data_IF_368657565095
#
_entry.id   IF_368657565095
#
_cell.length_a   1.000
_cell.length_b   1.000
_cell.length_c   1.000
_cell.angle_alpha   90.00
_cell.angle_beta   90.00
_cell.angle_gamma   90.00
#
_symmetry.space_group_name_H-M   'P 1'
#
loop_
_entity.id
_entity.type
_entity.pdbx_description
1 polymer ?
#
# COMPACT_ATOMS: atom_id res chain seq x y z
N UNK A 1 5.82 9.09 -24.61
CA UNK A 1 5.77 7.92 -24.04
C UNK A 1 6.29 8.11 -22.70
N UNK A 2 6.18 8.00 -21.89
CA UNK A 2 6.85 8.63 -20.31
C UNK A 2 7.24 7.09 -20.14
N UNK A 3 8.51 6.96 -18.79
CA UNK A 3 8.98 5.42 -19.05
C UNK A 3 8.00 5.57 -17.30
N UNK A 4 7.48 3.95 -17.40
CA UNK A 4 6.45 3.86 -16.16
C UNK A 4 7.36 4.47 -14.88
N UNK A 5 6.63 4.24 -14.20
CA UNK A 5 7.07 4.76 -12.78
C UNK A 5 6.84 3.59 -11.84
N UNK A 6 7.97 3.22 -11.10
CA UNK A 6 7.85 2.11 -10.27
C UNK A 6 7.41 2.05 -8.63
N UNK A 7 6.28 1.53 -8.19
CA UNK A 7 6.06 1.75 -6.69
C UNK A 7 5.98 0.49 -5.86
N UNK A 8 5.89 0.39 -4.52
CA UNK A 8 5.67 -0.43 -3.78
C UNK A 8 3.98 -0.32 -3.47
N UNK A 9 3.24 -0.97 -2.61
CA UNK A 9 2.16 -1.18 -2.08
C UNK A 9 2.33 -2.53 -1.11
N UNK A 10 1.76 -2.54 0.39
CA UNK A 10 1.88 -3.05 1.38
C UNK A 10 0.87 -3.17 2.30
N UNK A 11 -0.50 -4.34 2.46
CA UNK A 11 -1.20 -4.61 3.36
C UNK A 11 -0.74 -5.60 4.74
N UNK A 12 -0.69 -4.46 5.39
CA UNK A 12 -0.01 -5.30 6.96
C UNK A 12 -1.37 -5.82 7.69
N UNK A 13 -0.85 -6.72 8.25
CA UNK A 13 -2.18 -7.52 8.47
C UNK A 13 -2.13 -7.86 10.36
N UNK A 14 -2.81 -7.42 10.82
CA UNK A 14 -2.71 -7.94 12.16
C UNK A 14 -4.26 -8.27 12.79
N UNK A 15 -4.62 -9.62 13.62
CA UNK A 15 -5.89 -9.37 14.39
C UNK A 15 -7.09 -9.52 12.85
N UNK A 16 -7.14 -9.51 12.13
CA UNK A 16 -8.28 -9.86 11.06
C UNK A 16 -8.24 -8.03 10.25
N UNK A 17 -7.28 -7.17 10.39
CA UNK A 17 -7.18 -6.06 10.21
C UNK A 17 -6.29 -5.61 9.17
N UNK A 18 -6.61 -4.85 8.51
CA UNK A 18 -5.00 -4.40 7.37
C UNK A 18 -5.29 -2.73 7.52
N UNK A 19 -3.76 -2.77 7.85
CA UNK A 19 -3.43 -1.16 8.43
C UNK A 19 -3.30 -0.46 7.05
N UNK A 20 -4.55 0.53 6.78
CA UNK A 20 -4.85 1.40 5.34
C UNK A 20 -4.40 3.44 6.02
N UNK A 21 -4.46 3.22 4.53
CA UNK A 21 -4.07 5.00 4.98
C UNK A 21 -4.50 5.74 4.17
N UNK A 22 -5.48 6.80 5.12
CA UNK A 22 -6.54 7.26 4.27
C UNK A 22 -5.82 8.90 4.13
N UNK A 23 -5.50 9.14 2.53
CA UNK A 23 -5.13 10.18 2.42
C UNK A 23 -5.70 11.15 1.95
N UNK A 24 -5.72 12.22 2.89
CA UNK A 24 -6.42 13.81 3.60
C UNK A 24 -5.96 15.05 3.55
N UNK A 25 -4.70 14.66 3.81
CA UNK A 25 -3.87 15.58 4.42
C UNK A 25 -3.27 16.99 2.74
N UNK A 26 -3.22 16.18 1.28
CA UNK A 26 -2.61 17.39 0.74
C UNK A 26 -3.79 17.07 -0.34
N UNK A 27 -4.22 18.47 -0.50
CA UNK A 27 -5.55 18.93 -1.14
C UNK A 27 -5.67 18.49 -3.08
N UNK A 28 -3.85 18.47 -3.30
CA UNK A 28 -3.61 18.34 -4.33
C UNK A 28 -3.28 16.64 -5.03
N UNK A 29 -3.42 15.85 -4.25
CA UNK A 29 -3.04 14.64 -4.57
C UNK A 29 -4.32 13.94 -4.97
N UNK A 30 -3.79 13.09 -6.02
CA UNK A 30 -4.60 12.30 -7.14
C UNK A 30 -5.60 11.01 -6.29
N UNK A 31 -5.09 11.13 -4.99
CA UNK A 31 -5.30 9.98 -3.91
C UNK A 31 -6.51 10.79 -2.77
N UNK A 32 -6.28 11.79 -3.11
CA UNK A 32 -7.05 12.63 -1.90
C UNK A 32 -8.51 11.95 -1.78
N UNK A 33 -8.76 11.77 -0.34
CA UNK A 33 -9.85 11.05 0.13
C UNK A 33 -9.88 9.37 0.08
N UNK A 34 -9.00 8.80 -0.80
CA UNK A 34 -8.95 7.43 -1.35
C UNK A 34 -8.24 6.59 0.24
N UNK A 35 -8.71 5.74 0.47
CA UNK A 35 -7.54 4.63 1.49
C UNK A 35 -6.82 3.71 0.43
N UNK A 36 -6.09 3.77 0.99
CA UNK A 36 -4.78 2.67 0.45
C UNK A 36 -3.96 1.94 1.23
N UNK A 37 -3.23 0.95 0.65
CA UNK A 37 -1.78 0.23 1.79
C UNK A 37 -0.82 1.06 1.72
N UNK A 38 -0.21 0.54 2.65
CA UNK A 38 1.02 1.93 2.51
C UNK A 38 2.54 1.61 1.58
N UNK A 39 2.72 2.48 1.39
CA UNK A 39 4.24 2.19 0.10
C UNK A 39 4.52 3.43 -0.44
N UNK A 40 4.88 3.17 -1.59
CA UNK A 40 5.64 4.60 -2.40
C UNK A 40 6.53 4.55 -3.22
N UNK A 41 7.14 5.39 -3.86
CA UNK A 41 7.77 4.95 -5.24
C UNK A 41 9.57 4.53 -4.73
N UNK A 42 10.16 3.48 -5.66
CA UNK A 42 11.24 3.31 -5.55
C UNK A 42 12.12 4.69 -5.51
N UNK A 43 13.23 4.39 -4.90
CA UNK A 43 14.85 5.28 -5.39
C UNK A 43 15.25 4.41 -5.89
N UNK A 44 16.35 5.21 -6.43
CA UNK A 44 17.03 4.98 -7.42
C UNK A 44 18.33 3.62 -7.12
N UNK A 45 18.22 2.03 -7.42
CA UNK A 45 19.15 1.42 -7.41
C UNK A 45 18.01 0.63 -6.33
N UNK A 46 17.26 0.62 -6.01
CA UNK A 46 16.58 -0.08 -4.94
C UNK A 46 15.61 -1.39 -5.68
N UNK A 47 15.48 -2.85 -4.63
CA UNK A 47 14.75 -3.60 -5.04
C UNK A 47 13.28 -3.43 -4.68
N UNK A 48 12.24 -4.38 -5.16
CA UNK A 48 10.92 -4.07 -4.64
C UNK A 48 10.96 -4.33 -3.33
N UNK A 49 11.26 -5.57 -2.81
CA UNK A 49 12.13 -5.70 -0.97
C UNK A 49 12.37 -4.39 -0.28
N UNK A 50 13.49 -3.98 -0.78
CA UNK A 50 14.26 -2.86 -0.37
C UNK A 50 13.45 -1.46 -0.03
N UNK A 51 12.74 -1.48 -0.96
CA UNK A 51 11.50 0.05 -1.03
C UNK A 51 10.74 -0.04 -0.14
N UNK A 52 9.84 -1.63 -0.21
CA UNK A 52 8.57 -1.92 0.91
C UNK A 52 8.71 -1.46 2.26
N UNK A 53 10.60 -2.15 2.91
CA UNK A 53 10.73 -1.90 3.91
C UNK A 53 11.15 -0.44 4.42
N UNK A 54 11.54 0.36 3.63
CA UNK A 54 11.99 1.67 4.03
C UNK A 54 10.70 2.17 3.97
N UNK A 55 9.77 2.61 3.21
CA UNK A 55 8.68 2.95 2.78
C UNK A 55 7.71 2.73 4.16
N UNK A 56 7.43 1.52 4.48
CA UNK A 56 6.87 1.15 5.67
C UNK A 56 6.91 1.60 6.83
N UNK A 57 8.38 1.70 6.88
CA UNK A 57 9.33 2.39 7.88
C UNK A 57 9.13 3.93 8.38
N UNK A 58 9.46 4.25 6.99
CA UNK A 58 9.19 6.07 6.90
C UNK A 58 7.55 6.52 7.55
N UNK A 59 6.58 5.68 6.73
CA UNK A 59 5.33 5.70 6.99
C UNK A 59 4.31 5.77 8.30
N UNK A 60 5.15 3.99 8.96
CA UNK A 60 4.48 3.74 9.84
C UNK A 60 5.10 3.73 11.44
N UNK A 61 6.18 4.20 11.06
CA UNK A 61 7.26 3.59 11.81
C UNK A 61 7.66 2.47 12.25
N UNK A 62 7.09 0.84 11.46
CA UNK A 62 6.88 0.13 11.44
C UNK A 62 8.20 -0.97 11.07
N UNK A 63 8.48 -2.15 11.32
CA UNK A 63 9.83 -2.60 10.68
C UNK A 63 9.10 -4.23 10.32
N UNK A 64 9.01 -4.43 8.75
CA UNK A 64 8.40 -5.83 8.52
C UNK A 64 9.40 -6.69 9.02
N UNK A 65 9.22 -7.64 9.58
CA UNK A 65 9.54 -8.94 9.69
C UNK A 65 9.15 -10.36 9.16
N UNK A 66 7.87 -10.40 8.75
CA UNK A 66 7.38 -11.01 7.53
C UNK A 66 6.92 -10.54 6.45
N UNK A 67 6.84 -10.68 4.99
CA UNK A 67 6.36 -10.07 4.39
C UNK A 67 6.25 -10.33 3.25
N UNK A 68 5.40 -10.78 2.19
CA UNK A 68 5.18 -12.32 1.48
C UNK A 68 5.04 -10.88 -0.28
N UNK A 69 5.79 -10.93 -0.95
CA UNK A 69 5.72 -10.51 -2.60
C UNK A 69 3.86 -11.06 -3.35
N UNK A 70 2.90 -10.71 -3.69
CA UNK A 70 1.90 -11.20 -4.04
C UNK A 70 1.26 -11.31 -5.16
N UNK A 71 2.10 -10.16 -6.41
CA UNK A 71 2.24 -9.51 -7.43
C UNK A 71 2.39 -8.18 -8.02
N UNK A 72 2.21 -8.03 -8.98
CA UNK A 72 2.37 -6.87 -10.10
C UNK A 72 1.17 -6.23 -10.40
N UNK A 73 0.47 -4.67 -10.17
CA UNK A 73 -0.78 -4.51 -10.73
C UNK A 73 -0.14 -3.09 -11.51
N UNK A 74 -0.97 -2.87 -12.26
CA UNK A 74 -0.66 -1.80 -13.54
C UNK A 74 -1.90 -1.15 -13.81
N UNK A 75 -1.23 0.32 -12.71
CA UNK A 75 -2.36 1.25 -13.40
C UNK A 75 -1.64 2.61 -14.29
N UNK A 76 -2.81 2.72 -14.93
CA UNK A 76 -2.96 3.35 -16.25
C UNK A 76 -4.03 4.53 -16.03
N UNK A 77 -3.66 6.47 -15.82
CA UNK A 77 -4.23 7.18 -15.79
C UNK A 77 -3.77 8.44 -16.98
N UNK A 78 -4.80 8.11 -17.82
CA UNK A 78 -4.33 9.46 -19.29
C UNK A 78 -2.75 9.01 -19.37
N UNK A 79 -1.50 9.45 -19.69
CA UNK A 79 -0.36 9.12 -20.02
C UNK A 79 0.48 8.64 -19.16
N UNK A 80 -0.21 8.58 -18.04
CA UNK A 80 0.84 7.87 -16.64
C UNK A 80 0.93 6.44 -16.82
N UNK A 81 1.55 5.83 -16.36
CA UNK A 81 1.50 4.66 -16.21
C UNK A 81 2.66 3.94 -14.83
N UNK A 82 2.01 3.40 -14.23
CA UNK A 82 2.55 2.72 -12.81
C UNK A 82 2.32 1.48 -13.06
N UNK A 83 3.50 0.82 -12.52
CA UNK A 83 3.93 -0.91 -12.17
C UNK A 83 4.09 -0.59 -10.27
N UNK A 84 3.39 -1.26 -9.59
CA UNK A 84 2.81 -1.58 -8.31
C UNK A 84 3.40 -2.79 -8.13
N UNK A 85 4.12 -3.16 -7.16
CA UNK A 85 4.48 -4.35 -6.65
C UNK A 85 3.79 -4.06 -5.17
N UNK A 86 3.24 -5.45 -5.22
CA UNK A 86 2.15 -5.52 -4.33
C UNK A 86 2.77 -6.57 -3.09
N UNK A 87 2.11 -6.27 -2.05
CA UNK A 87 3.40 -6.88 -0.49
C UNK A 87 1.94 -7.31 0.24
N UNK A 88 2.12 -8.16 1.42
CA UNK A 88 1.18 -8.55 2.32
C UNK A 88 2.18 -8.74 3.50
N UNK A 89 2.27 -8.37 4.58
CA UNK A 89 2.92 -8.39 5.89
C UNK A 89 2.11 -8.78 7.15
N UNK A 90 2.53 -9.87 7.38
CA UNK A 90 1.81 -10.34 8.97
C UNK A 90 2.60 -10.59 10.08
N UNK A 91 4.00 -9.94 10.03
CA UNK A 91 5.16 -9.72 11.35
C UNK A 91 5.67 -8.35 10.94
N UNK A 92 5.88 -7.63 12.08
CA UNK A 92 6.78 -6.41 12.05
C UNK A 92 6.67 -6.26 13.68
N UNK A 93 7.67 -4.95 13.59
CA UNK A 93 7.71 -5.06 15.28
C UNK A 93 8.28 -2.84 15.09
N UNK A 94 8.43 -2.50 16.32
CA UNK A 94 8.41 -0.81 16.34
C UNK A 94 7.00 -0.38 16.78
N UNK A 95 7.35 1.06 17.29
CA UNK A 95 6.18 1.83 17.22
C UNK A 95 5.56 2.78 16.10
N UNK A 96 4.57 2.94 16.25
CA UNK A 96 3.48 3.28 15.03
C UNK A 96 4.32 4.87 15.24
N UNK A 97 4.20 5.63 13.93
CA UNK A 97 4.19 7.55 14.35
C UNK A 97 3.56 8.12 13.68
N UNK A 98 3.35 8.99 13.58
CA UNK A 98 2.26 10.04 12.70
C UNK A 98 2.56 10.08 11.17
N UNK A 99 1.91 9.87 10.08
CA UNK A 99 2.35 9.58 8.96
C UNK A 99 2.15 10.84 8.60
N UNK A 100 2.68 11.81 7.37
CA UNK A 100 3.21 13.15 7.17
C UNK A 100 1.28 13.35 5.45
N UNK A 101 1.38 11.80 4.86
CA UNK A 101 0.82 12.01 4.52
C UNK A 101 -0.88 11.64 4.58
N UNK A 102 -1.31 11.44 5.51
CA UNK A 102 -2.70 11.29 5.51
C UNK A 102 -2.74 10.31 7.42
N UNK A 103 -3.46 9.65 7.43
CA UNK A 103 -4.48 8.76 8.50
C UNK A 103 -3.77 7.65 8.58
N UNK A 104 -3.53 7.33 9.61
CA UNK A 104 -3.54 5.49 9.65
C UNK A 104 -4.49 4.70 10.17
N UNK A 105 -5.31 3.54 10.14
CA UNK A 105 -6.43 3.08 11.04
C UNK A 105 -6.22 1.96 10.51
N UNK A 106 -6.40 0.95 11.32
CA UNK A 106 -6.59 -0.98 11.41
C UNK A 106 -7.91 -0.85 10.97
N UNK A 107 -8.16 -1.52 10.00
CA UNK A 107 -9.57 -1.33 9.28
C UNK A 107 -9.69 -3.24 9.15
N UNK A 108 -10.92 -3.68 9.91
CA UNK A 108 -11.33 -4.75 9.89
C UNK A 108 -11.42 -5.61 8.11
N UNK A 109 -11.40 -6.62 7.75
CA UNK A 109 -10.97 -6.74 6.30
C UNK A 109 -12.34 -6.67 5.75
N UNK A 110 -13.55 -7.21 6.34
CA UNK A 110 -14.57 -7.14 6.04
C UNK A 110 -15.31 -5.96 5.78
N UNK A 111 -14.71 -4.94 6.35
CA UNK A 111 -14.86 -3.44 6.51
C UNK A 111 -14.21 -3.01 4.89
N UNK A 112 -13.27 -2.98 4.44
CA UNK A 112 -12.36 -2.79 3.45
C UNK A 112 -12.99 -2.00 2.26
N UNK A 113 -14.30 -3.31 1.46
CA UNK A 113 -14.65 -3.01 0.52
C UNK A 113 -16.05 -1.71 0.80
N UNK A 114 -16.17 -1.16 1.84
CA UNK A 114 -17.09 -0.02 2.05
C UNK A 114 -16.53 1.41 2.19
N UNK A 115 -15.05 1.23 1.86
CA UNK A 115 -14.06 2.25 2.15
C UNK A 115 -13.69 3.03 0.79
N UNK A 116 -13.93 4.27 0.24
CA UNK A 116 -13.24 4.88 -0.85
C UNK A 116 -12.15 4.50 -1.52
N UNK A 117 -11.75 3.09 -2.21
CA UNK A 117 -10.68 2.47 -3.22
C UNK A 117 -10.58 2.77 -4.49
N UNK A 118 -9.48 2.77 -4.79
CA UNK A 118 -9.63 2.66 -6.24
C UNK A 118 -9.64 0.81 -6.68
N UNK A 119 -10.93 1.13 -7.96
CA UNK A 119 -11.11 0.12 -8.60
C UNK A 119 -10.57 -1.43 -8.50
N UNK A 120 -8.96 -0.89 -9.07
CA UNK A 120 -8.28 -2.18 -9.35
C UNK A 120 -8.10 -2.51 -7.96
N UNK A 121 -7.62 -2.06 -6.63
CA UNK A 121 -6.96 -1.83 -4.99
C UNK A 121 -8.61 -3.01 -4.74
N UNK A 122 -9.34 -2.89 -5.00
CA UNK A 122 -10.81 -3.55 -4.47
C UNK A 122 -10.88 -4.93 -5.19
N UNK A 123 -10.30 -5.09 -6.57
CA UNK A 123 -9.97 -6.88 -7.24
C UNK A 123 -9.35 -7.03 -6.52
N UNK A 124 -7.67 -6.76 -6.28
CA UNK A 124 -6.71 -7.22 -5.58
C UNK A 124 -7.03 -7.81 -4.34
N UNK A 125 -7.95 -6.81 -3.68
CA UNK A 125 -7.91 -7.25 -2.16
C UNK A 125 -9.32 -8.47 -1.83
N UNK A 126 -10.17 -8.50 -3.50
CA UNK A 126 -10.91 -9.71 -3.47
C UNK A 126 -10.38 -10.97 -3.40
N UNK A 127 -9.16 -10.96 -4.37
CA UNK A 127 -8.48 -11.67 -4.75
C UNK A 127 -7.29 -12.56 -3.60
N UNK A 128 -6.80 -11.98 -2.95
CA UNK A 128 -6.32 -11.91 -1.72
C UNK A 128 -7.45 -12.73 -0.58
N UNK A 129 -8.27 -12.40 -0.67
CA UNK A 129 -9.50 -12.84 0.46
C UNK A 129 -9.55 -14.29 -0.03
N UNK A 130 -9.93 -14.46 -1.55
CA UNK A 130 -10.08 -15.85 -2.15
C UNK A 130 -8.61 -16.46 -2.04
N UNK A 131 -7.32 -16.01 -1.31
CA UNK A 131 -5.82 -16.95 -0.96
C UNK A 131 -5.92 -17.37 -2.40
N UNK A 132 -5.84 -16.44 -3.30
CA UNK A 132 -5.12 -16.71 -4.85
C UNK A 132 -3.78 -16.34 -4.50
N UNK A 133 -2.44 -17.54 -5.22
CA UNK A 133 -1.80 -16.82 -4.88
C UNK A 133 -1.05 -15.96 -6.36
#
# INVERSE_FOLDING_TARGET
>A
MKAPELSTLCYIEKDGKYLMLHRVVKEKDVNKGKWIGVGGHFEEGESPEECVLREVKEETGYTLTSFHYRGQLTFICGDEMEYISVFTADGFTGEPIACDEGVLEWIPKEEIRKLNLWEGDKLFLQLLSEDHP
#
